data_IF_294055998364
#
_entry.id   IF_294055998364
#
_cell.length_a   1.000
_cell.length_b   1.000
_cell.length_c   1.000
_cell.angle_alpha   90.00
_cell.angle_beta   90.00
_cell.angle_gamma   90.00
#
_symmetry.space_group_name_H-M   'P 1'
#
loop_
_entity.id
_entity.type
_entity.pdbx_description
1 polymer ?
#
# COMPACT_ATOMS: atom_id res chain seq x y z
N UNK A 1 -15.48 -4.44 3.34
CA UNK A 1 -14.29 -4.15 4.02
C UNK A 1 -13.13 -5.54 3.94
N UNK A 2 -13.00 -6.47 3.21
CA UNK A 2 -12.19 -7.47 2.59
C UNK A 2 -11.82 -7.24 1.59
N UNK A 3 -12.46 -6.48 0.71
CA UNK A 3 -11.26 -5.47 -0.72
C UNK A 3 -10.41 -4.85 0.01
N UNK A 4 -10.59 -3.71 1.02
CA UNK A 4 -9.48 -2.63 1.43
C UNK A 4 -8.50 -3.69 2.02
N UNK A 5 -8.79 -4.81 3.03
CA UNK A 5 -7.55 -5.59 3.26
C UNK A 5 -6.74 -6.44 2.02
N UNK A 6 -7.54 -6.85 1.62
CA UNK A 6 -6.61 -7.58 0.51
C UNK A 6 -5.76 -6.48 -0.92
N UNK A 7 -6.62 -5.53 -0.77
CA UNK A 7 -5.87 -4.27 -1.32
C UNK A 7 -4.50 -3.74 -0.34
N UNK A 8 -4.93 -3.58 0.75
CA UNK A 8 -4.01 -3.53 1.57
C UNK A 8 -2.91 -4.35 1.58
N UNK A 9 -2.66 -5.36 1.54
CA UNK A 9 -1.85 -6.40 1.82
C UNK A 9 -1.07 -6.39 0.58
N UNK A 10 -1.43 -6.00 -0.87
CA UNK A 10 -0.84 -6.25 -1.92
C UNK A 10 -0.14 -4.45 -1.57
N UNK A 11 -0.59 -3.77 -0.91
CA UNK A 11 0.10 -2.26 -1.16
C UNK A 11 1.20 -2.40 -0.31
N UNK A 12 1.25 -3.27 1.27
CA UNK A 12 1.98 -3.91 2.01
C UNK A 12 3.15 -4.24 1.46
N UNK A 13 3.17 -5.65 0.58
CA UNK A 13 3.71 -6.18 -0.24
C UNK A 13 5.13 -5.24 -1.35
N UNK A 14 4.12 -4.47 -1.86
CA UNK A 14 4.58 -3.77 -2.92
C UNK A 14 5.92 -2.95 -2.36
N UNK A 15 5.32 -2.15 -1.11
CA UNK A 15 5.85 -1.36 -0.23
C UNK A 15 7.32 -2.08 0.11
N UNK A 16 7.39 -3.01 0.70
CA UNK A 16 8.13 -3.68 1.12
C UNK A 16 9.46 -4.26 0.25
N UNK A 17 8.66 -5.03 -1.08
CA UNK A 17 9.66 -5.05 -2.06
C UNK A 17 10.24 -3.48 -2.58
N UNK A 18 9.31 -2.50 -2.24
CA UNK A 18 10.19 -1.34 -2.95
C UNK A 18 11.43 -0.76 -1.99
N UNK A 19 11.19 -0.97 -0.82
CA UNK A 19 11.89 -0.69 0.34
C UNK A 19 13.32 -1.36 0.40
N UNK A 20 13.23 -2.82 -0.13
CA UNK A 20 14.15 -3.32 -0.14
C UNK A 20 14.91 -3.35 -1.28
N UNK A 21 14.28 -3.13 -2.79
CA UNK A 21 15.28 -2.97 -3.99
C UNK A 21 15.78 -1.48 -3.37
N UNK A 22 15.12 -0.24 -3.12
CA UNK A 22 15.69 0.71 -2.41
C UNK A 22 16.96 0.48 -1.81
N UNK A 23 17.29 -0.13 -0.97
CA UNK A 23 18.22 -0.71 0.49
C UNK A 23 19.40 -1.12 -0.65
N UNK A 24 19.14 -2.53 -1.36
CA UNK A 24 19.97 -2.81 -1.96
C UNK A 24 20.73 -2.50 -3.27
N UNK A 25 19.59 -1.45 -4.05
CA UNK A 25 20.92 -0.34 -4.65
C UNK A 25 21.63 0.16 -3.99
N UNK A 26 21.15 0.77 -2.85
CA UNK A 26 22.15 1.62 -1.96
C UNK A 26 23.65 1.18 -1.94
N UNK A 27 23.16 0.12 -1.04
CA UNK A 27 24.00 -0.78 -0.08
C UNK A 27 24.46 -1.76 -1.06
N UNK A 28 24.20 -2.12 -2.51
CA UNK A 28 24.92 -2.99 -3.48
C UNK A 28 25.15 -4.35 -2.75
N UNK A 29 23.96 -4.68 -1.82
CA UNK A 29 23.56 -5.97 -1.09
C UNK A 29 22.87 -7.27 -2.75
N UNK A 30 23.72 -8.17 -2.47
CA UNK A 30 23.06 -9.12 -3.53
C UNK A 30 21.97 -9.81 -3.09
N UNK A 31 20.66 -10.09 -3.77
CA UNK A 31 19.27 -10.96 -3.04
C UNK A 31 18.87 -11.23 -4.77
N UNK A 32 18.72 -12.65 -4.48
CA UNK A 32 18.08 -13.06 -5.58
C UNK A 32 16.61 -12.65 -6.44
N UNK A 33 15.77 -12.05 -5.61
CA UNK A 33 14.05 -11.25 -5.74
C UNK A 33 14.56 -10.07 -6.59
N UNK A 34 15.44 -9.34 -6.12
CA UNK A 34 15.72 -8.06 -6.37
C UNK A 34 16.73 -7.52 -7.32
N UNK A 35 17.96 -8.60 -7.55
CA UNK A 35 18.84 -8.48 -8.59
C UNK A 35 18.40 -7.95 -10.16
N UNK A 36 17.38 -8.87 -10.20
CA UNK A 36 16.71 -8.35 -11.52
C UNK A 36 16.25 -6.77 -11.58
N UNK A 37 17.01 -6.22 -10.43
CA UNK A 37 16.03 -4.49 -10.49
C UNK A 37 17.32 -3.85 -9.78
N UNK A 38 18.41 -4.50 -8.94
CA UNK A 38 18.97 -3.54 -8.70
C UNK A 38 20.83 -4.06 -9.74
N UNK A 39 20.76 -4.73 -10.43
CA UNK A 39 22.02 -5.41 -10.87
C UNK A 39 21.64 -5.51 -12.25
N UNK A 40 21.11 -4.45 -13.40
CA UNK A 40 20.51 -4.55 -14.56
C UNK A 40 22.12 -5.09 -15.31
N UNK A 41 22.70 -6.16 -16.44
CA UNK A 41 23.58 -6.62 -16.70
C UNK A 41 24.61 -6.55 -16.00
N UNK A 42 24.89 -7.18 -14.74
CA UNK A 42 25.17 -7.32 -13.43
C UNK A 42 26.17 -6.41 -12.96
N UNK A 43 26.25 -5.31 -12.84
CA UNK A 43 26.70 -3.81 -12.66
C UNK A 43 25.54 -3.09 -12.14
N UNK A 44 25.81 -2.46 -10.70
CA UNK A 44 24.80 -1.55 -9.79
C UNK A 44 24.83 -0.07 -10.69
N UNK A 45 23.84 0.02 -10.91
CA UNK A 45 23.21 1.42 -10.72
C UNK A 45 23.78 2.49 -9.88
N UNK A 46 24.15 3.63 -10.55
CA UNK A 46 24.85 5.47 -9.54
C UNK A 46 23.51 5.71 -9.10
N UNK A 47 22.80 5.54 -9.97
CA UNK A 47 21.45 6.35 -9.61
C UNK A 47 19.91 5.21 -8.77
N UNK A 48 20.02 5.71 -7.91
CA UNK A 48 19.30 4.54 -6.71
C UNK A 48 18.34 4.75 -7.07
N UNK A 49 17.43 5.53 -7.83
CA UNK A 49 15.88 5.83 -8.40
C UNK A 49 16.00 4.62 -9.46
N UNK A 50 17.01 4.82 -10.12
CA UNK A 50 16.93 3.74 -11.49
C UNK A 50 16.23 2.26 -11.12
N UNK A 51 16.73 1.65 -10.15
CA UNK A 51 16.45 0.18 -9.98
C UNK A 51 14.58 0.64 -9.33
N UNK A 52 14.17 1.72 -9.08
CA UNK A 52 12.49 1.56 -8.45
C UNK A 52 12.30 1.36 -9.72
N UNK A 53 12.38 2.52 -11.26
CA UNK A 53 12.04 2.65 -12.35
C UNK A 53 11.91 1.21 -13.17
N UNK A 54 13.06 0.16 -13.07
CA UNK A 54 12.75 -0.99 -13.44
C UNK A 54 11.59 -1.62 -12.22
N UNK A 55 11.38 -1.68 -11.19
CA UNK A 55 11.08 -2.47 -9.68
C UNK A 55 8.96 -2.03 -10.85
N UNK A 56 8.75 -0.77 -10.96
CA UNK A 56 7.90 -0.29 -11.22
C UNK A 56 7.33 -0.71 -12.85
N UNK A 57 8.22 -1.37 -13.79
CA UNK A 57 8.27 -1.88 -15.00
C UNK A 57 8.25 -3.29 -15.13
N UNK A 58 8.52 -3.74 -14.04
CA UNK A 58 8.09 -5.48 -14.14
C UNK A 58 6.37 -5.83 -14.39
N UNK A 59 5.97 -7.30 -15.24
CA UNK A 59 4.82 -6.82 -15.36
C UNK A 59 4.26 -7.62 -13.96
N UNK A 60 4.68 -8.47 -13.02
CA UNK A 60 4.45 -8.71 -11.82
C UNK A 60 3.76 -7.29 -11.02
N UNK A 61 4.83 -6.30 -10.96
CA UNK A 61 4.25 -4.73 -10.31
C UNK A 61 3.50 -4.20 -10.54
N UNK A 62 2.92 -4.33 -11.73
CA UNK A 62 2.31 -3.75 -12.80
C UNK A 62 1.06 -4.49 -12.10
N UNK A 63 0.43 -5.56 -12.83
CA UNK A 63 -0.09 -6.40 -12.73
C UNK A 63 -0.82 -6.23 -11.01
N UNK A 64 0.26 -6.24 -9.97
CA UNK A 64 -0.20 -6.08 -8.30
C UNK A 64 -0.59 -4.12 -8.61
N UNK A 65 -0.38 -3.41 -9.43
CA UNK A 65 -0.66 -2.30 -9.12
C UNK A 65 -1.81 -1.85 -9.53
N UNK A 66 -2.49 -2.37 -10.80
CA UNK A 66 -3.14 -2.75 -11.73
C UNK A 66 -4.54 -3.44 -10.38
N UNK A 67 -4.46 -4.38 -9.36
CA UNK A 67 -5.18 -4.70 -8.63
C UNK A 67 -5.58 -3.61 -7.57
N UNK A 68 -4.32 -3.11 -7.20
CA UNK A 68 -4.57 -1.87 -5.91
C UNK A 68 -5.62 -0.87 -6.83
N UNK A 69 -5.52 -0.34 -7.68
CA UNK A 69 -6.12 0.36 -8.71
C UNK A 69 -7.94 -0.06 -8.53
N UNK A 70 -7.95 -1.44 -8.98
CA UNK A 70 -9.15 -1.93 -9.46
C UNK A 70 -10.09 -1.85 -7.95
N UNK A 71 -9.25 -2.08 -6.76
CA UNK A 71 -9.60 -2.42 -5.53
C UNK A 71 -9.97 -1.21 -4.94
N UNK A 72 -9.22 -0.15 -5.40
CA UNK A 72 -9.66 1.59 -5.28
C UNK A 72 -11.12 2.31 -5.53
N UNK A 73 -10.83 1.53 -6.70
CA UNK A 73 -12.42 1.95 -6.99
C UNK A 73 -13.51 1.35 -6.74
N UNK A 74 -13.72 0.16 -6.80
CA UNK A 74 -14.71 -0.42 -5.99
C UNK A 74 -15.18 0.23 -4.43
N UNK A 75 -13.93 0.13 -3.46
CA UNK A 75 -13.91 0.71 -2.37
C UNK A 75 -14.84 2.11 -2.82
N UNK A 76 -14.60 3.08 -3.74
CA UNK A 76 -15.05 4.23 -4.03
C UNK A 76 -16.29 4.40 -3.99
N UNK A 77 -16.88 3.56 -4.48
CA UNK A 77 -17.96 2.90 -5.47
C UNK A 77 -19.03 2.64 -4.07
N UNK A 78 -18.43 1.58 -2.96
CA UNK A 78 -19.22 1.13 -2.00
C UNK A 78 -19.14 2.40 -1.00
N UNK A 79 -18.27 3.68 -0.97
CA UNK A 79 -18.03 4.53 0.12
C UNK A 79 -19.43 5.17 -0.70
N UNK A 80 -19.65 5.52 -2.14
CA UNK A 80 -20.36 6.78 -2.28
C UNK A 80 -21.83 6.01 -2.23
N UNK A 81 -22.03 4.46 -1.78
CA UNK A 81 -23.57 4.04 -1.91
C UNK A 81 -23.45 3.99 -0.21
N UNK A 82 -23.09 4.37 0.75
CA UNK A 82 -22.83 4.30 1.72
C UNK A 82 -23.13 6.18 2.19
N UNK A 83 -23.57 6.95 1.90
CA UNK A 83 -23.55 8.53 2.30
C UNK A 83 -25.06 8.55 2.68
N UNK A 84 -25.51 7.98 2.70
CA UNK A 84 -26.76 7.93 3.37
C UNK A 84 -27.54 6.82 4.37
N UNK A 85 -26.95 7.25 5.13
CA UNK A 85 -26.84 6.50 6.49
C UNK A 85 -27.58 6.77 7.62
N UNK A 86 -28.47 6.40 8.03
CA UNK A 86 -29.19 6.43 9.56
C UNK A 86 -28.16 6.96 10.60
N UNK A 87 -28.76 7.98 11.60
CA UNK A 87 -27.62 8.61 12.78
C UNK A 87 -27.35 7.53 13.71
N UNK A 88 -28.46 6.30 14.06
CA UNK A 88 -27.60 5.43 15.09
C UNK A 88 -26.40 4.72 14.37
N UNK A 89 -25.84 4.66 13.60
CA UNK A 89 -24.77 4.41 12.89
C UNK A 89 -23.74 5.09 12.57
N UNK A 90 -23.69 6.61 12.98
CA UNK A 90 -22.99 7.26 12.59
C UNK A 90 -21.90 7.51 13.66
N UNK A 91 -21.60 6.75 14.52
CA UNK A 91 -19.90 6.13 15.11
C UNK A 91 -19.52 5.45 13.60
N UNK A 92 -20.17 4.36 13.76
CA UNK A 92 -19.38 2.90 12.59
C UNK A 92 -19.20 3.86 11.60
N UNK A 93 -19.73 4.92 10.67
CA UNK A 93 -19.22 5.67 9.82
C UNK A 93 -18.33 6.39 9.57
N UNK A 94 -17.95 7.39 11.09
CA UNK A 94 -17.15 8.19 11.05
C UNK A 94 -15.46 7.59 10.77
N UNK A 95 -15.88 5.55 11.64
CA UNK A 95 -14.63 4.98 11.51
C UNK A 95 -14.67 4.54 9.97
N UNK A 96 -15.49 4.13 9.46
CA UNK A 96 -15.23 3.99 8.36
C UNK A 96 -14.47 4.68 7.09
N UNK A 97 -15.54 6.05 7.40
CA UNK A 97 -14.56 7.42 6.45
C UNK A 97 -13.13 7.47 6.85
N UNK A 98 -12.71 7.13 8.20
CA UNK A 98 -11.32 6.85 9.04
C UNK A 98 -10.44 5.94 8.26
N UNK A 99 -11.43 4.60 7.85
CA UNK A 99 -11.02 3.86 7.84
C UNK A 99 -10.42 3.78 6.42
N UNK A 100 -11.34 4.59 5.05
CA UNK A 100 -10.76 5.06 3.50
C UNK A 100 -9.86 5.74 3.50
N UNK A 101 -9.69 7.07 4.31
CA UNK A 101 -9.16 8.15 4.24
C UNK A 101 -7.81 7.47 4.63
N UNK A 102 -7.90 6.54 5.72
CA UNK A 102 -6.00 5.98 5.85
C UNK A 102 -5.88 4.80 4.63
N UNK A 103 -6.77 4.24 4.26
CA UNK A 103 -6.75 3.24 3.19
C UNK A 103 -6.18 4.36 1.90
N UNK A 104 -6.78 5.22 1.70
CA UNK A 104 -6.28 6.10 0.65
C UNK A 104 -4.44 6.40 0.23
N UNK A 105 -4.32 7.09 1.34
CA UNK A 105 -2.95 7.32 1.65
C UNK A 105 -1.95 5.97 1.86
N UNK A 106 -2.27 4.98 1.81
CA UNK A 106 -1.38 3.91 2.06
C UNK A 106 -1.05 3.20 0.84
N UNK A 107 -2.61 2.82 -0.03
CA UNK A 107 -2.30 2.88 -1.61
C UNK A 107 -1.44 3.63 -2.26
N UNK A 108 -1.79 4.84 -1.80
CA UNK A 108 -1.07 5.94 -2.81
C UNK A 108 0.56 5.75 -2.71
N UNK A 109 0.77 5.70 -1.26
CA UNK A 109 2.48 5.49 -1.41
C UNK A 109 3.04 4.35 -1.88
N UNK A 110 2.22 3.22 -2.24
CA UNK A 110 2.41 1.93 -2.60
C UNK A 110 2.51 2.05 -4.14
N UNK A 111 1.62 2.99 -4.32
CA UNK A 111 1.69 3.28 -6.24
C UNK A 111 2.47 4.17 -6.59
N UNK A 112 3.01 4.99 -5.73
CA UNK A 112 3.87 6.28 -6.12
C UNK A 112 4.99 6.50 -4.95
N UNK A 113 6.27 5.86 -4.50
CA UNK A 113 6.87 5.86 -3.78
C UNK A 113 7.61 7.47 -3.57
N UNK A 114 7.73 7.73 -2.59
CA UNK A 114 8.43 9.45 -2.70
C UNK A 114 9.71 9.48 -1.31
N UNK A 115 10.24 10.84 -1.12
CA UNK A 115 11.45 10.98 -0.47
C UNK A 115 12.71 10.23 -0.93
N UNK A 116 13.45 9.59 0.41
CA UNK A 116 14.53 8.79 0.37
C UNK A 116 14.11 7.31 1.38
N UNK A 117 15.06 6.45 0.96
CA UNK A 117 15.07 5.39 1.68
C UNK A 117 14.10 5.55 2.92
N UNK A 118 15.00 6.33 3.96
CA UNK A 118 14.67 6.95 5.46
C UNK A 118 13.30 7.09 5.63
N UNK A 119 12.61 8.17 4.97
CA UNK A 119 11.51 8.76 5.22
C UNK A 119 10.20 7.59 4.27
N UNK A 120 10.73 6.88 3.19
CA UNK A 120 9.45 5.95 3.12
C UNK A 120 9.63 4.65 3.67
N UNK A 121 10.36 4.28 4.44
CA UNK A 121 10.63 3.50 5.60
C UNK A 121 9.39 3.96 6.84
N UNK A 122 9.46 5.22 6.90
CA UNK A 122 8.90 6.22 8.37
C UNK A 122 7.43 6.01 7.62
N UNK A 123 7.27 6.35 6.86
CA UNK A 123 5.63 6.81 6.26
C UNK A 123 5.24 5.61 5.85
N UNK A 124 5.58 4.18 5.21
CA UNK A 124 5.30 2.88 5.26
C UNK A 124 4.78 2.82 6.18
N UNK A 125 5.44 2.46 7.46
CA UNK A 125 5.41 1.67 8.99
C UNK A 125 3.94 2.80 9.49
N UNK A 126 4.52 3.82 9.33
CA UNK A 126 3.31 4.76 9.84
C UNK A 126 1.89 4.25 9.30
N UNK A 127 1.86 4.72 7.96
CA UNK A 127 0.50 4.63 7.36
C UNK A 127 0.08 3.22 7.00
N UNK A 128 1.04 2.19 7.03
CA UNK A 128 -0.05 0.48 7.42
C UNK A 128 -0.22 0.46 8.84
N UNK A 129 0.17 1.14 9.83
CA UNK A 129 0.10 0.67 11.77
C UNK A 129 -1.19 1.40 11.59
N UNK A 130 -1.70 2.69 11.28
CA UNK A 130 -2.69 3.48 11.15
C UNK A 130 -4.20 2.85 10.57
N UNK A 131 -4.25 2.37 9.05
CA UNK A 131 -5.15 1.35 8.60
C UNK A 131 -5.20 0.14 9.07
N UNK A 132 -3.99 -0.45 9.95
CA UNK A 132 -4.47 -1.70 10.67
C UNK A 132 -5.31 -1.27 11.87
N UNK A 133 -4.80 -0.39 12.59
CA UNK A 133 -5.42 0.04 14.06
C UNK A 133 -6.78 0.79 13.75
N UNK A 134 -7.18 1.40 12.36
CA UNK A 134 -8.64 1.53 12.39
C UNK A 134 -9.06 0.81 11.88
N UNK A 135 -8.87 -0.34 11.14
CA UNK A 135 -9.42 -1.43 10.35
C UNK A 135 -9.98 -2.40 11.72
N UNK A 136 -9.19 -2.72 12.86
CA UNK A 136 -9.32 -2.91 14.12
C UNK A 136 -10.44 -2.44 14.43
N UNK A 137 -10.49 -1.10 15.01
CA UNK A 137 -11.61 -0.32 15.55
C UNK A 137 -12.49 -0.62 14.72
N UNK A 138 -12.78 -0.86 13.51
CA UNK A 138 -13.83 -0.90 13.03
C UNK A 138 -15.03 -2.13 13.22
N UNK A 139 -13.77 -2.94 13.14
CA UNK A 139 -14.79 -4.34 13.61
C UNK A 139 -14.66 -4.46 14.95
N UNK A 140 -14.42 -3.70 15.99
CA UNK A 140 -15.17 -3.43 16.94
C UNK A 140 -16.54 -2.51 17.02
N UNK A 141 -16.96 -2.49 16.72
CA UNK A 141 -18.08 -1.69 16.37
C UNK A 141 -19.53 -2.31 15.67
N UNK A 142 -18.89 -3.18 14.11
CA UNK A 142 -19.55 -4.16 13.54
C UNK A 142 -20.28 -5.46 14.26
N UNK A 143 -21.50 -5.26 14.85
CA UNK A 143 -21.48 -6.52 15.62
C UNK A 143 -21.44 -7.36 14.68
N UNK A 144 -21.04 -8.42 15.43
CA UNK A 144 -20.60 -9.67 14.90
C UNK A 144 -22.42 -10.90 14.15
N UNK A 145 -22.14 -10.55 13.45
CA UNK A 145 -23.13 -12.03 12.70
C UNK A 145 -22.63 -13.40 12.83
N UNK A 146 -23.62 -13.88 14.06
CA UNK A 146 -23.64 -14.86 14.29
C UNK A 146 -24.50 -15.99 13.77
#
# INVERSE_FOLDING_TARGET
>A
MSEMLSSGSDAESLMNLTSKVWSNAIYKKFDNETDKYTRKNGYWESDFNKPLGYLFNDSSTKTKTENIKSSELKVSEMMKKLQKQPKEYEKVYDTLLELNSSYQVTIDLAKSPQGNITSFNNNKNEKISKFMEVYKKLQTQIPNSN
#
